data_IF_539257001995
#
_entry.id   IF_539257001995
#
_cell.length_a   1.000
_cell.length_b   1.000
_cell.length_c   1.000
_cell.angle_alpha   90.00
_cell.angle_beta   90.00
_cell.angle_gamma   90.00
#
_symmetry.space_group_name_H-M   'P 1'
#
loop_
_entity.id
_entity.type
_entity.pdbx_description
1 polymer ?
#
# COMPACT_ATOMS: atom_id res chain seq x y z
N UNK A 1 -11.31 17.00 1.80
CA UNK A 1 -12.14 16.59 3.20
C UNK A 1 -11.58 17.57 4.47
N UNK A 2 -10.29 17.74 5.10
CA UNK A 2 -9.99 18.57 6.14
C UNK A 2 -9.50 19.61 5.57
N UNK A 3 -8.93 19.82 4.19
CA UNK A 3 -8.53 20.92 3.86
C UNK A 3 -9.78 21.83 2.94
N UNK A 4 -11.05 21.19 3.39
CA UNK A 4 -11.86 21.76 2.36
C UNK A 4 -12.92 22.41 3.75
N UNK A 5 -12.30 22.45 5.05
CA UNK A 5 -13.82 22.99 5.70
C UNK A 5 -12.86 24.65 6.17
N UNK A 6 -14.29 25.47 6.19
CA UNK A 6 -13.69 26.81 6.77
C UNK A 6 -13.34 26.74 8.43
N UNK A 7 -11.85 27.04 8.34
CA UNK A 7 -11.31 27.05 9.70
C UNK A 7 -11.31 28.58 10.24
N UNK A 8 -11.74 28.82 11.72
CA UNK A 8 -12.15 30.07 12.21
C UNK A 8 -11.09 30.08 13.51
N UNK A 9 -10.27 30.60 13.83
CA UNK A 9 -9.20 31.12 14.99
C UNK A 9 -10.46 31.79 16.11
N UNK A 10 -10.40 31.39 17.23
CA UNK A 10 -10.99 31.66 18.32
C UNK A 10 -10.34 31.76 20.06
N UNK A 11 -10.33 32.69 20.19
CA UNK A 11 -9.97 32.97 21.77
C UNK A 11 -10.44 32.89 22.82
N UNK A 12 -10.71 32.44 23.80
CA UNK A 12 -12.20 32.67 24.72
C UNK A 12 -13.68 32.51 23.80
N UNK A 13 -13.44 31.80 23.34
CA UNK A 13 -14.84 31.83 22.06
C UNK A 13 -15.42 33.05 21.79
N UNK A 14 -14.12 33.76 21.19
CA UNK A 14 -14.34 35.18 20.60
C UNK A 14 -13.50 34.71 19.52
N UNK A 15 -14.11 35.02 17.99
CA UNK A 15 -13.30 35.04 16.41
C UNK A 15 -12.11 36.46 16.77
N UNK A 16 -10.76 36.01 16.41
CA UNK A 16 -10.10 36.99 16.06
C UNK A 16 -9.74 36.77 14.27
N UNK A 17 -10.56 37.81 13.62
CA UNK A 17 -10.53 37.61 12.01
C UNK A 17 -9.10 38.25 12.18
N UNK A 18 -8.44 38.89 12.56
CA UNK A 18 -6.86 38.99 11.77
C UNK A 18 -5.96 37.72 11.64
N UNK A 19 -6.50 36.68 12.16
CA UNK A 19 -5.79 35.05 12.14
C UNK A 19 -6.36 34.69 11.23
N UNK A 20 -7.88 34.56 11.31
CA UNK A 20 -9.15 33.83 10.44
C UNK A 20 -8.13 34.31 9.08
N UNK A 21 -8.25 35.63 8.60
CA UNK A 21 -7.83 36.03 7.17
C UNK A 21 -6.33 35.86 6.77
N UNK A 22 -5.65 35.17 8.10
CA UNK A 22 -4.36 34.83 7.65
C UNK A 22 -4.24 33.04 6.91
N UNK A 23 -5.07 32.65 7.63
CA UNK A 23 -5.06 31.21 7.74
C UNK A 23 -6.25 30.75 6.83
N UNK A 24 -7.26 32.01 6.29
CA UNK A 24 -8.06 31.55 5.09
C UNK A 24 -7.26 31.95 3.69
N UNK A 25 -5.89 31.32 3.56
CA UNK A 25 -5.07 31.24 2.04
C UNK A 25 -4.88 30.25 1.82
N UNK A 26 -4.50 30.04 0.58
CA UNK A 26 -4.02 28.76 -0.06
C UNK A 26 -3.03 28.30 -0.18
N UNK A 27 -1.97 28.85 0.45
CA UNK A 27 -0.93 28.71 1.11
C UNK A 27 -1.08 28.25 2.69
N UNK A 28 -1.68 28.40 3.60
CA UNK A 28 -1.99 27.87 4.23
C UNK A 28 -2.81 26.05 4.40
N UNK A 29 -3.37 26.18 3.25
CA UNK A 29 -4.09 24.95 3.09
C UNK A 29 -3.16 23.79 2.16
N UNK A 30 -1.92 24.46 1.32
CA UNK A 30 -0.98 23.83 0.93
C UNK A 30 -0.52 22.95 2.30
N UNK A 31 0.00 23.99 3.21
CA UNK A 31 0.53 23.55 4.58
C UNK A 31 0.08 22.57 5.26
N UNK A 32 -1.04 22.43 5.11
CA UNK A 32 -1.62 21.70 5.99
C UNK A 32 -2.18 20.02 5.05
N UNK A 33 -1.58 20.20 3.49
CA UNK A 33 -1.64 19.04 3.16
C UNK A 33 0.38 18.49 3.28
N UNK A 34 0.78 19.50 3.16
CA UNK A 34 2.13 19.03 4.28
C UNK A 34 2.69 18.27 5.48
N UNK A 35 1.94 18.77 5.95
CA UNK A 35 1.50 18.44 7.78
C UNK A 35 0.52 17.29 7.99
N UNK A 36 -0.20 16.97 6.45
CA UNK A 36 -0.81 15.87 6.43
C UNK A 36 0.07 14.18 5.51
N UNK A 37 1.13 15.21 4.87
CA UNK A 37 1.83 14.14 4.11
C UNK A 37 3.19 13.71 4.68
N UNK A 38 3.24 14.44 5.93
CA UNK A 38 4.36 14.03 7.11
C UNK A 38 3.58 12.80 7.73
N UNK A 39 2.32 12.31 7.84
CA UNK A 39 2.17 10.84 8.38
C UNK A 39 1.91 9.91 7.50
N UNK A 40 2.23 10.07 6.38
CA UNK A 40 2.33 8.88 5.36
C UNK A 40 4.04 9.03 5.39
N UNK A 41 4.68 10.12 5.03
CA UNK A 41 6.20 9.64 5.09
C UNK A 41 6.87 9.51 6.07
N UNK A 42 6.48 10.28 7.38
CA UNK A 42 7.56 10.06 8.47
C UNK A 42 7.31 11.51 9.22
N UNK A 43 8.07 11.90 8.10
CA UNK A 43 8.62 13.45 8.32
C UNK A 43 8.12 14.00 6.97
N UNK A 44 8.09 15.83 7.51
CA UNK A 44 7.94 16.96 6.58
C UNK A 44 8.98 17.94 7.41
N UNK A 45 9.79 18.81 6.77
CA UNK A 45 10.64 20.04 7.09
C UNK A 45 10.07 21.05 5.95
N UNK A 46 9.59 22.44 6.90
CA UNK A 46 9.00 23.36 5.87
C UNK A 46 9.87 24.44 6.45
N UNK A 47 10.33 25.18 5.81
CA UNK A 47 10.88 26.46 6.13
C UNK A 47 9.60 27.78 5.98
N UNK A 48 9.88 28.71 6.67
CA UNK A 48 8.75 29.90 6.81
C UNK A 48 9.28 31.30 6.20
N UNK A 49 8.76 32.21 5.59
CA UNK A 49 8.65 33.35 5.48
C UNK A 49 7.36 33.89 5.68
N UNK A 50 7.81 35.29 6.03
CA UNK A 50 6.46 36.14 6.30
C UNK A 50 7.26 37.82 5.68
N UNK A 51 7.94 37.56 5.00
CA UNK A 51 8.44 39.03 4.60
C UNK A 51 7.32 39.75 3.61
N UNK A 52 6.52 38.80 3.11
CA UNK A 52 5.56 39.30 1.83
C UNK A 52 4.12 39.06 2.16
N UNK A 53 3.76 38.40 3.58
CA UNK A 53 2.67 37.76 3.73
C UNK A 53 3.27 36.20 4.39
N UNK A 54 2.13 35.51 4.73
CA UNK A 54 2.69 33.97 4.94
C UNK A 54 2.79 32.80 3.90
N UNK A 55 4.23 32.80 3.55
CA UNK A 55 4.27 31.43 2.71
C UNK A 55 5.53 30.96 3.22
N UNK A 56 5.52 29.37 2.93
CA UNK A 56 6.57 28.42 3.10
C UNK A 56 7.12 27.47 2.36
N UNK A 57 7.97 27.26 2.58
CA UNK A 57 9.04 25.93 1.16
C UNK A 57 9.01 24.84 1.99
N UNK A 58 8.12 23.65 1.51
CA UNK A 58 8.89 22.34 1.87
C UNK A 58 10.03 21.83 1.64
N UNK A 59 10.77 21.54 2.46
CA UNK A 59 11.94 20.81 1.60
C UNK A 59 11.87 19.46 1.17
N UNK A 60 12.34 19.11 0.31
CA UNK A 60 12.38 17.40 -0.39
C UNK A 60 12.83 16.67 0.65
N UNK A 61 12.28 15.47 1.00
CA UNK A 61 12.87 14.44 2.00
C UNK A 61 13.49 13.86 1.92
N UNK A 62 13.99 13.70 0.48
CA UNK A 62 15.63 12.94 0.12
C UNK A 62 17.24 13.78 0.66
N UNK A 63 16.30 15.47 0.94
CA UNK A 63 17.79 16.53 1.60
C UNK A 63 17.69 16.42 2.91
N UNK A 64 16.64 15.47 4.08
CA UNK A 64 16.47 16.18 5.47
C UNK A 64 16.93 14.72 5.98
N UNK A 65 18.28 14.53 6.93
CA UNK A 65 18.46 14.04 8.14
C UNK A 65 17.95 14.58 9.18
N UNK A 66 16.83 13.58 10.04
CA UNK A 66 15.82 13.74 11.08
C UNK A 66 16.41 13.49 11.94
N UNK A 67 17.28 12.49 11.88
CA UNK A 67 18.14 12.47 13.73
C UNK A 67 19.50 13.30 14.05
N UNK A 68 19.89 13.95 12.95
CA UNK A 68 20.93 14.52 13.23
C UNK A 68 20.25 16.36 12.99
N UNK A 69 19.33 16.61 12.44
CA UNK A 69 18.61 17.59 12.25
C UNK A 69 19.37 18.75 11.30
N UNK A 70 19.74 17.78 10.20
CA UNK A 70 20.99 18.45 9.20
C UNK A 70 19.91 18.24 7.67
N UNK A 71 19.79 19.24 7.08
CA UNK A 71 19.44 19.52 5.69
C UNK A 71 20.94 19.87 4.52
N UNK A 72 20.44 18.17 4.10
CA UNK A 72 21.74 17.99 2.95
C UNK A 72 21.49 19.12 1.15
N UNK A 73 22.74 19.52 0.95
CA UNK A 73 22.53 20.26 -0.23
C UNK A 73 22.25 19.04 -1.35
N UNK A 74 22.81 17.64 -1.01
CA UNK A 74 22.55 16.51 -2.14
C UNK A 74 22.55 15.56 -1.44
N UNK A 75 21.93 14.37 -1.87
CA UNK A 75 21.16 13.34 -0.95
C UNK A 75 22.11 12.91 -0.26
N UNK A 76 23.41 12.58 -0.71
CA UNK A 76 24.19 11.51 0.17
C UNK A 76 25.36 12.36 0.33
N UNK A 77 25.43 14.16 0.92
CA UNK A 77 26.37 14.60 1.17
C UNK A 77 26.37 14.29 3.00
N UNK A 78 27.53 13.75 4.05
CA UNK A 78 27.83 14.12 4.81
C UNK A 78 27.20 15.48 5.74
N UNK A 79 27.53 16.56 4.67
CA UNK A 79 27.42 17.56 5.59
C UNK A 79 26.50 18.38 4.99
N UNK A 80 25.99 18.73 6.14
CA UNK A 80 24.50 19.80 5.61
C UNK A 80 24.50 21.22 6.36
N UNK A 81 23.16 21.34 6.63
CA UNK A 81 22.42 23.12 7.37
C UNK A 81 22.26 22.34 8.15
N UNK A 82 22.77 22.90 9.60
CA UNK A 82 21.63 21.94 10.98
C UNK A 82 20.20 23.07 10.91
N UNK A 83 19.39 22.56 11.21
CA UNK A 83 17.51 23.73 11.35
C UNK A 83 17.78 23.60 12.66
N UNK A 84 18.01 22.68 13.88
CA UNK A 84 17.55 22.63 15.02
C UNK A 84 17.37 23.59 15.74
N UNK A 85 18.10 25.22 15.17
CA UNK A 85 17.99 26.34 15.73
C UNK A 85 17.42 27.28 15.13
N UNK A 86 16.84 26.90 14.40
CA UNK A 86 16.23 27.97 13.55
C UNK A 86 14.80 27.45 13.46
N UNK A 87 14.55 29.07 13.99
CA UNK A 87 12.81 29.02 14.56
C UNK A 87 12.34 29.36 13.29
N UNK A 88 12.24 29.39 11.83
CA UNK A 88 12.26 29.89 10.62
C UNK A 88 11.68 28.33 9.78
N UNK A 89 12.19 27.15 10.74
CA UNK A 89 12.74 25.96 9.55
C UNK A 89 11.68 24.99 11.35
N UNK A 90 10.41 24.10 10.62
CA UNK A 90 9.66 23.33 11.38
C UNK A 90 9.59 22.39 11.06
N UNK A 91 9.62 21.42 11.77
CA UNK A 91 9.61 20.10 11.51
C UNK A 91 8.25 18.66 12.20
N UNK A 92 7.30 18.21 10.82
CA UNK A 92 5.82 17.90 10.92
C UNK A 92 6.95 16.06 11.10
N UNK A 93 6.26 15.49 12.66
CA UNK A 93 6.90 14.39 12.41
C UNK A 93 7.76 13.99 13.03
N UNK A 94 8.07 12.45 13.67
CA UNK A 94 9.38 12.03 14.58
C UNK A 94 10.28 11.82 13.83
N UNK A 95 11.64 11.98 14.51
CA UNK A 95 13.29 11.66 13.81
C UNK A 95 13.20 9.57 13.55
N UNK A 96 12.34 9.29 14.08
CA UNK A 96 12.07 7.91 14.07
C UNK A 96 10.74 7.28 13.52
N UNK A 97 10.01 7.72 12.74
CA UNK A 97 8.44 7.13 12.28
C UNK A 97 9.03 7.10 10.68
N UNK A 98 8.85 6.28 9.90
CA UNK A 98 9.20 5.95 9.00
C UNK A 98 7.85 5.82 8.53
N UNK A 99 7.02 6.51 8.98
CA UNK A 99 5.78 6.61 8.13
C UNK A 99 4.92 5.40 7.85
N UNK A 100 3.37 5.89 7.45
CA UNK A 100 2.19 4.87 7.44
C UNK A 100 2.37 4.10 6.25
N UNK A 101 3.30 4.65 5.13
CA UNK A 101 3.31 4.20 3.73
C UNK A 101 4.65 2.49 3.98
N UNK A 102 5.11 3.14 4.81
CA UNK A 102 6.30 1.88 5.17
C UNK A 102 5.70 0.95 6.36
N UNK A 103 4.63 1.26 7.14
CA UNK A 103 4.28 0.34 7.61
C UNK A 103 3.11 -0.44 7.15
N UNK A 104 2.42 -0.17 6.18
CA UNK A 104 1.38 -0.40 5.11
C UNK A 104 2.08 -1.32 3.80
N UNK A 105 3.09 -0.94 3.24
CA UNK A 105 3.54 -1.15 2.25
C UNK A 105 3.53 -2.98 2.20
N UNK A 106 4.28 -3.60 3.39
CA UNK A 106 4.52 -5.00 3.51
C UNK A 106 2.92 -6.05 2.99
N UNK A 107 1.65 -5.35 4.28
CA UNK A 107 0.63 -5.74 4.00
C UNK A 107 0.16 -5.72 2.46
N UNK A 108 0.17 -4.79 1.68
CA UNK A 108 -0.17 -3.93 -0.11
C UNK A 108 0.67 -5.05 -0.34
N UNK A 109 2.07 -5.15 -0.44
CA UNK A 109 2.64 -6.33 -1.12
C UNK A 109 2.04 -8.22 -1.04
N UNK A 110 2.17 -7.84 -0.15
CA UNK A 110 1.42 -9.48 0.93
C UNK A 110 -0.36 -9.64 -0.33
N UNK A 111 -0.91 -8.56 0.14
CA UNK A 111 -2.31 -8.62 -0.61
C UNK A 111 -2.14 -9.08 -2.02
N UNK A 112 -1.41 -8.38 -2.28
CA UNK A 112 -1.51 -8.77 -4.06
C UNK A 112 -1.06 -9.50 -4.65
N UNK A 113 0.15 -10.82 -3.74
CA UNK A 113 0.31 -11.33 -4.04
C UNK A 113 -0.38 -12.81 -3.63
N UNK A 114 -0.59 -12.56 -2.71
CA UNK A 114 -1.90 -13.58 -2.00
C UNK A 114 -3.04 -13.55 -3.16
N UNK A 115 -3.73 -12.39 -3.75
CA UNK A 115 -4.69 -12.56 -4.69
C UNK A 115 -4.70 -13.33 -6.01
N UNK A 116 -2.90 -13.46 -6.44
CA UNK A 116 -2.83 -13.91 -7.59
C UNK A 116 -2.77 -15.57 -7.02
N UNK A 117 -2.54 -16.14 -6.03
CA UNK A 117 -2.26 -17.35 -5.11
C UNK A 117 -3.75 -17.81 -5.27
N UNK A 118 -4.63 -16.90 -4.48
CA UNK A 118 -5.69 -17.54 -4.10
C UNK A 118 -6.63 -18.00 -5.54
N UNK A 119 -6.34 -17.00 -6.90
CA UNK A 119 -7.00 -17.14 -8.30
C UNK A 119 -6.44 -18.12 -8.45
N UNK A 120 -5.02 -18.54 -8.70
CA UNK A 120 -4.55 -20.14 -8.83
C UNK A 120 -5.31 -21.48 -8.11
N UNK A 121 -5.35 -21.04 -7.14
CA UNK A 121 -6.19 -21.89 -6.33
C UNK A 121 -7.36 -22.25 -6.84
N UNK A 122 -8.31 -21.54 -6.60
CA UNK A 122 -9.76 -21.57 -7.35
C UNK A 122 -9.77 -22.03 -8.73
N UNK A 123 -8.76 -21.63 -9.54
CA UNK A 123 -8.36 -22.63 -10.92
C UNK A 123 -7.91 -23.98 -10.90
N UNK A 124 -7.31 -24.19 -9.85
CA UNK A 124 -6.79 -25.30 -9.45
C UNK A 124 -7.86 -26.53 -9.01
N UNK A 125 -8.29 -25.85 -7.74
CA UNK A 125 -9.14 -26.40 -7.02
C UNK A 125 -10.67 -25.97 -7.20
N UNK A 126 -11.12 -25.66 -7.60
CA UNK A 126 -12.30 -24.82 -7.47
C UNK A 126 -13.17 -25.77 -8.42
N UNK A 127 -12.24 -26.16 -9.70
CA UNK A 127 -12.68 -26.82 -10.65
C UNK A 127 -13.01 -28.49 -10.51
N UNK A 128 -13.83 -29.26 -10.40
CA UNK A 128 -13.96 -30.62 -10.41
C UNK A 128 -13.28 -31.48 -10.97
N UNK A 129 -12.22 -31.89 -10.38
CA UNK A 129 -11.68 -32.76 -11.57
C UNK A 129 -12.28 -34.25 -11.83
N UNK A 130 -12.71 -34.09 -12.91
CA UNK A 130 -13.33 -35.43 -13.56
C UNK A 130 -12.37 -36.90 -13.66
N UNK A 131 -12.71 -38.20 -12.63
CA UNK A 131 -11.95 -39.02 -13.09
C UNK A 131 -12.98 -40.16 -13.81
N UNK A 132 -12.44 -40.12 -15.41
CA UNK A 132 -12.69 -41.15 -15.86
C UNK A 132 -11.95 -42.81 -15.64
N UNK A 133 -13.17 -44.22 -15.52
CA UNK A 133 -12.12 -45.17 -15.22
C UNK A 133 -12.69 -46.46 -16.40
N UNK A 134 -11.82 -46.43 -17.19
CA UNK A 134 -12.48 -47.53 -18.34
C UNK A 134 -11.38 -49.10 -18.18
N UNK A 135 -11.95 -49.94 -18.85
CA UNK A 135 -11.39 -51.30 -18.87
C UNK A 135 -10.02 -51.08 -19.47
N UNK A 136 -9.05 -51.93 -19.16
CA UNK A 136 -7.40 -51.69 -19.27
C UNK A 136 -7.73 -52.79 -20.78
N UNK A 137 -8.32 -53.38 -20.95
CA UNK A 137 -8.58 -54.34 -22.19
C UNK A 137 -9.38 -53.96 -23.38
N UNK A 138 -10.03 -52.61 -23.42
CA UNK A 138 -11.18 -51.67 -24.25
C UNK A 138 -10.25 -50.89 -24.46
N UNK A 139 -9.49 -50.63 -25.62
CA UNK A 139 -8.95 -49.27 -25.95
C UNK A 139 -10.54 -48.52 -26.68
N UNK A 140 -11.29 -48.93 -27.14
CA UNK A 140 -12.44 -48.22 -27.64
C UNK A 140 -13.03 -47.51 -26.65
N UNK A 141 -13.12 -47.83 -25.52
CA UNK A 141 -14.08 -47.59 -24.16
C UNK A 141 -13.18 -46.82 -23.94
N UNK A 142 -11.71 -46.03 -24.15
CA UNK A 142 -10.95 -45.61 -23.52
C UNK A 142 -10.90 -44.16 -24.52
N UNK A 143 -11.07 -44.08 -25.69
CA UNK A 143 -11.47 -43.33 -26.75
C UNK A 143 -12.62 -42.72 -26.64
N UNK A 144 -13.79 -43.76 -26.25
CA UNK A 144 -15.18 -42.61 -25.90
C UNK A 144 -15.12 -41.93 -24.85
N UNK A 145 -14.16 -42.43 -23.71
CA UNK A 145 -14.40 -41.30 -22.40
C UNK A 145 -13.65 -40.22 -22.49
N UNK A 146 -12.49 -40.08 -23.58
CA UNK A 146 -11.91 -39.12 -23.57
C UNK A 146 -12.36 -38.03 -24.55
N UNK A 147 -13.51 -38.34 -25.35
CA UNK A 147 -13.95 -37.70 -26.68
C UNK A 147 -15.08 -37.18 -25.72
N UNK A 148 -15.74 -37.73 -25.34
CA UNK A 148 -16.66 -37.60 -24.04
C UNK A 148 -16.59 -36.49 -22.85
N UNK A 149 -15.24 -36.77 -22.74
CA UNK A 149 -14.89 -35.46 -21.49
C UNK A 149 -14.50 -34.14 -22.36
N UNK A 150 -13.76 -34.13 -23.77
CA UNK A 150 -13.37 -32.98 -24.34
C UNK A 150 -13.95 -32.33 -24.86
N UNK A 151 -15.70 -33.17 -25.47
CA UNK A 151 -17.09 -32.80 -25.50
C UNK A 151 -17.73 -31.78 -24.45
N UNK A 152 -17.21 -32.41 -23.18
CA UNK A 152 -17.77 -31.96 -21.74
C UNK A 152 -17.62 -30.33 -21.66
N UNK A 153 -16.27 -29.80 -21.74
CA UNK A 153 -15.74 -28.45 -21.55
C UNK A 153 -14.70 -28.66 -21.38
N UNK A 154 -13.85 -27.47 -20.60
CA UNK A 154 -12.91 -27.00 -20.12
C UNK A 154 -12.35 -27.67 -18.88
N UNK A 155 -12.79 -28.35 -18.37
CA UNK A 155 -12.44 -29.08 -16.60
C UNK A 155 -11.69 -30.04 -16.53
N UNK A 156 -10.34 -29.92 -16.19
CA UNK A 156 -9.47 -30.96 -15.75
C UNK A 156 -10.30 -32.43 -16.20
N UNK A 157 -9.64 -33.42 -16.60
CA UNK A 157 -10.26 -34.77 -16.83
C UNK A 157 -8.85 -35.68 -17.24
N UNK A 158 -8.81 -36.84 -15.99
CA UNK A 158 -7.51 -38.03 -15.93
C UNK A 158 -8.77 -38.98 -16.11
N UNK A 159 -7.86 -39.92 -17.34
CA UNK A 159 -8.81 -41.22 -17.95
C UNK A 159 -7.46 -42.12 -17.10
N UNK A 160 -8.13 -43.28 -16.52
CA UNK A 160 -6.99 -44.47 -15.83
C UNK A 160 -7.95 -45.64 -15.84
N UNK A 161 -7.42 -46.53 -16.23
CA UNK A 161 -7.35 -48.07 -16.10
C UNK A 161 -8.43 -48.10 -14.70
N UNK A 162 -9.17 -49.02 -14.72
CA UNK A 162 -10.02 -49.63 -13.44
C UNK A 162 -9.18 -49.88 -12.12
N UNK A 163 -8.15 -50.68 -12.61
CA UNK A 163 -7.69 -51.18 -11.92
C UNK A 163 -6.11 -50.35 -11.14
N UNK A 164 -6.04 -49.18 -11.76
CA UNK A 164 -5.49 -48.27 -11.24
C UNK A 164 -5.98 -47.45 -10.08
N UNK A 165 -5.36 -46.65 -9.56
CA UNK A 165 -6.13 -45.70 -8.50
C UNK A 165 -5.15 -44.39 -8.34
N UNK A 166 -5.91 -43.18 -8.01
CA UNK A 166 -5.25 -41.75 -7.73
C UNK A 166 -5.69 -41.54 -7.14
N UNK A 167 -4.46 -41.88 -5.37
CA UNK A 167 -4.79 -40.97 -4.79
C UNK A 167 -4.57 -39.02 -4.83
N UNK A 168 -5.61 -38.34 -4.47
CA UNK A 168 -5.22 -37.04 -4.24
C UNK A 168 -5.11 -36.30 -2.70
N UNK A 169 -3.63 -36.39 -2.61
CA UNK A 169 -3.44 -35.77 -1.31
C UNK A 169 -4.28 -34.22 -1.12
N UNK A 170 -5.23 -34.07 -0.21
CA UNK A 170 -6.01 -33.04 0.07
C UNK A 170 -4.67 -32.48 0.82
N UNK A 171 -3.80 -31.48 0.87
CA UNK A 171 -3.12 -30.53 2.15
C UNK A 171 -4.32 -29.94 2.85
N UNK A 172 -4.84 -30.95 3.69
CA UNK A 172 -5.67 -30.22 4.42
C UNK A 172 -4.79 -29.43 5.68
N UNK A 173 -4.49 -27.93 5.40
CA UNK A 173 -4.12 -26.97 6.65
C UNK A 173 -4.67 -27.18 7.92
N UNK A 174 -4.10 -27.82 8.92
CA UNK A 174 -4.84 -27.64 10.04
C UNK A 174 -4.30 -26.04 10.39
N UNK A 175 -4.95 -25.33 10.70
CA UNK A 175 -4.62 -24.28 11.73
C UNK A 175 -4.96 -24.89 12.72
N UNK A 176 -3.93 -24.37 13.24
CA UNK A 176 -3.80 -24.87 15.61
C UNK A 176 -3.60 -23.19 14.95
#
# INVERSE_FOLDING_TARGET
>A
AITDCDINFTVNGKEVPRITELIDTVEFENQLKEIMWSLFWGISVDEYSFVNGFDFNSIPRKHIRPKEKLILRRQYDTDGISYSDDGMIIQWGEDDDLGLLLKVAPYVIYKRGGFGDWAQFVELFGMPQRIGKYNSMDEQSRRLLIQAFEEAGSAPYIVIPKESDVEQTTLSGSSN
#
